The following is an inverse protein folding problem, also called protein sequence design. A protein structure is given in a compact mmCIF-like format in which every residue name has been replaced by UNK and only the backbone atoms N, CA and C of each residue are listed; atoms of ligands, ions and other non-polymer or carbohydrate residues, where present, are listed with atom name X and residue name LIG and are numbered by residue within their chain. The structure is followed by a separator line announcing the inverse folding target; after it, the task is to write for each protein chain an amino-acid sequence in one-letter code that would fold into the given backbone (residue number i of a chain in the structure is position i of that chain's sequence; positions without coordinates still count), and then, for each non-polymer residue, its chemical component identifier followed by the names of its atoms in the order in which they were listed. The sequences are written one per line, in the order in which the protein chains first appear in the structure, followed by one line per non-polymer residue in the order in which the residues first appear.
data_IF_951130572030
#
_entry.id   IF_951130572030
#
_cell.length_a   1.000
_cell.length_b   1.000
_cell.length_c   1.000
_cell.angle_alpha   90.00
_cell.angle_beta   90.00
_cell.angle_gamma   90.00
#
_symmetry.space_group_name_H-M   'P 1'
#
loop_
_entity.id
_entity.type
_entity.pdbx_description
1 polymer ?
#
# COMPACT_ATOMS: atom_id res chain seq x y z
N UNK A 1 8.19 -16.13 45.67
CA UNK A 1 7.78 -14.52 44.99
C UNK A 1 8.09 -14.66 43.62
N UNK A 2 8.61 -15.20 42.83
CA UNK A 2 8.80 -15.21 41.68
C UNK A 2 7.72 -15.41 40.74
N UNK A 3 7.09 -16.48 41.40
CA UNK A 3 5.64 -16.90 40.45
C UNK A 3 4.56 -15.83 40.43
N UNK A 4 4.59 -15.05 41.46
CA UNK A 4 3.20 -14.23 41.51
C UNK A 4 3.80 -12.74 40.78
N UNK A 5 4.75 -12.32 40.43
CA UNK A 5 5.56 -11.69 39.61
C UNK A 5 5.20 -11.91 38.61
N UNK A 6 5.72 -13.45 38.16
CA UNK A 6 5.60 -13.76 36.85
C UNK A 6 4.40 -13.38 36.42
N UNK A 7 3.22 -13.91 37.31
CA UNK A 7 1.66 -13.96 36.68
C UNK A 7 1.35 -12.70 36.68
N UNK A 8 1.92 -11.75 37.56
CA UNK A 8 1.19 -10.11 37.07
C UNK A 8 1.90 -9.84 36.00
N UNK A 9 3.03 -9.93 35.63
CA UNK A 9 3.45 -9.65 34.47
C UNK A 9 3.04 -9.99 33.31
N UNK A 10 2.31 -11.68 33.00
CA UNK A 10 1.93 -12.56 31.94
C UNK A 10 0.46 -11.51 31.72
N UNK A 11 -0.45 -11.06 33.27
CA UNK A 11 -1.58 -10.52 33.03
C UNK A 11 -1.62 -9.42 32.45
N UNK A 12 -0.70 -8.42 33.15
CA UNK A 12 -0.42 -7.11 32.72
C UNK A 12 -0.10 -6.77 31.08
N UNK A 13 1.02 -7.93 30.46
CA UNK A 13 1.27 -8.34 29.06
C UNK A 13 -0.08 -8.06 28.13
N UNK A 14 -0.83 -9.03 28.81
CA UNK A 14 -2.42 -9.54 28.04
C UNK A 14 -2.85 -8.73 27.89
N UNK A 15 -3.32 -7.71 29.33
CA UNK A 15 -4.25 -6.58 29.30
C UNK A 15 -3.74 -5.73 28.06
N UNK A 16 -2.46 -5.37 28.24
CA UNK A 16 -1.99 -4.55 27.25
C UNK A 16 -2.20 -4.93 25.52
N UNK A 17 -1.72 -6.28 25.30
CA UNK A 17 -2.35 -7.23 23.91
C UNK A 17 -3.82 -7.10 23.86
N UNK A 18 -4.95 -7.12 24.86
CA UNK A 18 -5.89 -7.04 24.45
C UNK A 18 -6.43 -5.59 24.39
N UNK A 19 -5.80 -4.80 24.80
CA UNK A 19 -6.05 -3.28 24.51
C UNK A 19 -5.42 -2.45 22.77
N UNK A 20 -4.51 -2.76 22.32
CA UNK A 20 -3.71 -3.24 20.85
C UNK A 20 -4.79 -3.54 19.99
N UNK A 21 -5.38 -4.59 20.05
CA UNK A 21 -6.39 -5.75 19.57
C UNK A 21 -7.37 -5.18 19.47
N UNK A 22 -8.14 -4.60 20.37
CA UNK A 22 -8.76 -3.49 20.27
C UNK A 22 -9.31 -2.36 19.57
N UNK A 23 -7.89 -1.19 20.18
CA UNK A 23 -7.33 -0.22 19.30
C UNK A 23 -7.13 -0.65 17.51
N UNK A 24 -6.33 -1.80 17.06
CA UNK A 24 -6.14 -2.13 15.87
C UNK A 24 -7.67 -2.71 15.09
N UNK A 25 -8.12 -3.30 15.34
CA UNK A 25 -9.58 -3.47 15.19
C UNK A 25 -10.46 -2.71 14.84
N UNK A 26 -10.96 -1.34 15.84
CA UNK A 26 -11.37 -0.16 15.60
C UNK A 26 -10.90 0.40 14.15
N UNK A 27 -9.25 0.47 14.21
CA UNK A 27 -8.68 1.31 12.72
C UNK A 27 -9.32 0.47 11.58
N UNK A 28 -9.03 -1.00 11.75
CA UNK A 28 -9.66 -1.77 10.67
C UNK A 28 -11.06 -1.50 10.19
N UNK A 29 -12.04 -1.58 11.42
CA UNK A 29 -13.51 -1.01 10.61
C UNK A 29 -13.51 0.04 9.90
N UNK A 30 -12.99 1.23 10.42
CA UNK A 30 -12.63 2.21 10.23
C UNK A 30 -12.00 2.47 8.31
N UNK A 31 -10.81 1.92 8.48
CA UNK A 31 -10.54 1.98 7.11
C UNK A 31 -11.10 1.45 6.28
N UNK A 32 -11.71 -0.09 6.43
CA UNK A 32 -12.55 -0.60 5.95
C UNK A 32 -14.08 -0.01 5.01
N UNK A 33 -14.94 0.51 5.96
CA UNK A 33 -15.57 2.03 5.60
C UNK A 33 -15.10 3.01 4.11
N UNK A 34 -14.12 3.34 4.48
CA UNK A 34 -13.71 3.86 3.11
C UNK A 34 -13.49 3.32 1.94
N UNK A 35 -14.14 2.08 2.31
CA UNK A 35 -14.00 1.07 0.34
C UNK A 35 -15.26 0.42 0.37
N UNK A 36 -16.40 1.35 0.32
CA UNK A 36 -17.43 0.68 -0.14
C UNK A 36 -17.90 -0.52 -1.31
N UNK A 37 -18.49 -1.76 -1.35
CA UNK A 37 -19.01 -2.42 -1.97
C UNK A 37 -19.12 -1.83 -3.45
N UNK A 38 -19.08 -2.90 -4.51
CA UNK A 38 -19.13 -2.34 -5.47
C UNK A 38 -18.64 -1.08 -6.09
N UNK A 39 -17.29 -0.89 -5.91
CA UNK A 39 -16.20 0.15 -6.16
C UNK A 39 -14.86 -0.53 -6.45
N UNK A 40 -14.70 -0.55 -7.57
CA UNK A 40 -13.37 -0.81 -7.69
C UNK A 40 -11.85 0.24 -7.56
N UNK A 41 -11.16 -0.70 -7.00
CA UNK A 41 -10.15 0.06 -6.35
C UNK A 41 -8.95 -0.70 -7.00
N UNK A 42 -8.02 0.22 -7.29
CA UNK A 42 -6.60 -0.50 -7.68
C UNK A 42 -5.26 0.10 -6.84
N UNK A 43 -4.64 -0.93 -6.36
CA UNK A 43 -3.37 -0.35 -5.95
C UNK A 43 -2.35 -0.49 -6.98
N UNK A 44 -1.88 1.17 -6.91
CA UNK A 44 -0.73 1.23 -7.74
C UNK A 44 0.62 1.77 -7.11
N UNK A 45 1.59 0.60 -7.83
CA UNK A 45 3.18 0.84 -7.17
C UNK A 45 3.73 1.18 -8.41
N UNK A 46 5.12 1.37 -7.99
CA UNK A 46 6.28 1.56 -9.09
C UNK A 46 6.66 0.13 -9.91
N UNK A 47 7.06 -0.74 -8.91
CA UNK A 47 7.76 -1.85 -9.27
C UNK A 47 7.43 -3.38 -8.52
N UNK A 48 7.50 -4.64 -9.07
CA UNK A 48 7.38 -6.13 -8.49
C UNK A 48 8.25 -6.21 -7.44
N UNK A 49 7.60 -5.97 -5.73
CA UNK A 49 8.09 -6.38 -4.47
C UNK A 49 7.51 -5.62 -3.70
N UNK A 50 6.79 -3.85 -4.50
CA UNK A 50 6.36 -2.97 -3.47
C UNK A 50 4.99 -3.56 -2.94
N UNK A 51 3.96 -4.35 -3.32
CA UNK A 51 2.78 -5.02 -3.13
C UNK A 51 2.97 -5.80 -1.92
N UNK A 52 4.22 -6.63 -1.23
CA UNK A 52 3.92 -7.51 -0.85
C UNK A 52 5.34 -6.44 0.62
N UNK A 53 5.96 -5.59 0.44
CA UNK A 53 6.94 -4.66 0.81
C UNK A 53 6.20 -3.92 1.83
N UNK A 54 5.34 -3.33 1.23
CA UNK A 54 4.77 -2.15 1.86
C UNK A 54 3.19 -2.25 2.01
N UNK A 55 2.56 -2.89 1.01
CA UNK A 55 0.82 -3.10 1.06
C UNK A 55 0.63 -4.43 1.53
N UNK A 56 0.90 -5.55 1.86
CA UNK A 56 0.51 -6.17 1.90
C UNK A 56 -0.39 -6.47 3.39
N UNK A 57 -0.91 -5.95 4.14
CA UNK A 57 -1.16 -5.70 5.43
C UNK A 57 -2.67 -5.04 4.49
N UNK A 58 -2.34 -4.52 3.87
CA UNK A 58 -3.61 -3.59 3.27
C UNK A 58 -3.91 -4.55 2.07
N UNK A 59 -3.48 -5.36 1.22
CA UNK A 59 -3.76 -5.81 0.18
C UNK A 59 -4.92 -7.15 1.36
N UNK A 60 -4.03 -7.96 2.56
CA UNK A 60 -5.13 -8.88 2.97
C UNK A 60 -6.19 -8.25 3.45
N UNK A 61 -6.22 -7.20 4.04
CA UNK A 61 -7.89 -6.64 4.41
C UNK A 61 -8.67 -5.98 3.81
N UNK A 62 -8.13 -6.32 2.20
CA UNK A 62 -9.48 -5.69 0.93
C UNK A 62 -9.61 -6.87 0.49
N UNK A 63 -8.87 -7.98 0.30
CA UNK A 63 -9.04 -9.44 -0.55
C UNK A 63 -10.07 -10.03 0.90
N UNK A 64 -10.02 -9.52 2.02
CA UNK A 64 -11.15 -10.28 3.11
C UNK A 64 -12.28 -9.68 3.05
N UNK A 65 -12.64 -8.60 2.58
CA UNK A 65 -13.62 -7.52 2.76
C UNK A 65 -14.13 -7.14 1.22
N UNK A 66 -13.47 -7.38 -0.05
CA UNK A 66 -13.76 -6.77 -0.92
C UNK A 66 -13.98 -8.03 -2.51
N UNK A 67 -14.93 -8.13 -2.86
CA UNK A 67 -15.45 -8.88 -4.16
C UNK A 67 -13.28 -8.97 -5.04
N UNK A 68 -13.53 -9.99 -5.27
CA UNK A 68 -11.66 -10.32 -5.74
C UNK A 68 -12.06 -9.59 -7.19
N UNK A 69 -12.92 -9.45 -7.79
CA UNK A 69 -13.21 -8.67 -9.41
C UNK A 69 -13.46 -7.13 -9.56
N UNK A 70 -13.64 -6.60 -7.71
CA UNK A 70 -12.87 -5.19 -8.10
C UNK A 70 -12.07 -4.82 -7.38
N UNK A 71 -10.73 -5.43 -6.88
CA UNK A 71 -9.60 -5.29 -6.81
C UNK A 71 -8.84 -5.91 -8.00
N UNK A 72 -8.23 -4.09 -7.73
CA UNK A 72 -7.14 -4.13 -9.54
C UNK A 72 -5.46 -3.81 -8.83
N UNK A 73 -4.91 -4.36 -9.45
CA UNK A 73 -3.05 -3.62 -9.18
C UNK A 73 -2.28 -3.42 -10.57
N UNK A 74 -1.56 -2.29 -10.77
CA UNK A 74 -0.78 -1.93 -11.75
C UNK A 74 0.63 -1.45 -11.32
N UNK A 75 1.23 -2.18 -11.69
CA UNK A 75 2.83 -1.38 -11.61
C UNK A 75 3.48 -0.60 -13.01
N UNK A 76 4.43 -0.05 -12.74
CA UNK A 76 4.51 0.74 -13.80
C UNK A 76 5.75 0.35 -14.01
N UNK A 77 6.70 -0.51 -13.96
CA UNK A 77 7.88 -1.33 -14.32
C UNK A 77 7.62 -2.61 -13.81
N UNK A 78 8.34 -3.46 -15.00
CA UNK A 78 8.68 -4.52 -14.69
C UNK A 78 9.58 -4.98 -13.26
N UNK A 79 10.45 -4.09 -12.98
CA UNK A 79 11.61 -3.40 -12.53
C UNK A 79 12.78 -4.11 -12.76
N UNK A 80 12.81 -3.94 -13.98
CA UNK A 80 14.35 -4.23 -14.58
C UNK A 80 15.57 -3.93 -14.68
N UNK A 81 15.75 -3.23 -13.07
CA UNK A 81 17.18 -2.17 -13.31
C UNK A 81 18.43 -3.43 -13.06
N UNK A 82 17.61 -4.26 -12.54
CA UNK A 82 19.27 -5.78 -12.63
C UNK A 82 19.05 -6.62 -13.29
N UNK A 83 18.34 -6.43 -14.51
CA UNK A 83 18.35 -7.40 -15.73
C UNK A 83 17.38 -8.74 -15.03
N UNK A 84 16.37 -8.47 -13.85
CA UNK A 84 15.26 -9.54 -13.76
C UNK A 84 13.82 -9.31 -13.58
N UNK A 85 13.83 -8.09 -14.77
CA UNK A 85 12.14 -7.78 -14.80
C UNK A 85 11.73 -9.20 -15.08
N UNK A 86 11.55 -10.13 -16.20
CA UNK A 86 10.86 -11.59 -16.64
C UNK A 86 11.23 -12.61 -15.17
N UNK A 87 11.86 -12.36 -14.41
CA UNK A 87 11.70 -13.08 -13.11
C UNK A 87 10.37 -12.49 -12.25
N UNK A 88 10.88 -11.44 -11.78
CA UNK A 88 9.83 -10.59 -11.02
C UNK A 88 8.49 -10.18 -11.73
N UNK A 89 8.36 -9.95 -12.97
CA UNK A 89 6.93 -10.39 -13.14
C UNK A 89 6.15 -11.41 -13.06
N UNK A 90 7.01 -12.65 -13.23
CA UNK A 90 6.48 -14.51 -12.56
C UNK A 90 6.32 -13.94 -11.05
N UNK A 91 7.06 -13.58 -10.10
CA UNK A 91 7.00 -13.44 -8.79
C UNK A 91 5.80 -12.24 -8.71
N UNK A 92 5.59 -11.41 -9.34
CA UNK A 92 4.49 -10.39 -9.40
C UNK A 92 2.92 -11.48 -9.40
N UNK A 93 2.44 -11.78 -10.56
CA UNK A 93 2.11 -12.46 -10.94
C UNK A 93 1.46 -13.64 -10.13
N UNK A 94 2.72 -14.41 -9.77
CA UNK A 94 2.30 -15.30 -8.25
C UNK A 94 1.64 -14.96 -6.68
N UNK A 95 2.08 -13.69 -6.58
CA UNK A 95 1.85 -13.31 -5.25
C UNK A 95 0.52 -12.98 -5.71
N UNK A 96 0.06 -12.27 -6.59
CA UNK A 96 -1.67 -11.70 -7.03
C UNK A 96 -2.07 -12.77 -7.13
N UNK A 97 -1.96 -13.87 -7.95
CA UNK A 97 -2.34 -15.57 -7.57
C UNK A 97 -2.60 -16.01 -6.25
N UNK A 98 -1.93 -15.48 -5.60
CA UNK A 98 -1.82 -16.03 -4.15
C UNK A 98 -3.09 -15.47 -3.55
N UNK A 99 -3.03 -14.45 -3.26
CA UNK A 99 -3.63 -13.27 -2.56
C UNK A 99 -5.21 -13.68 -2.98
N UNK A 100 -5.58 -14.43 -4.39
CA UNK A 100 -6.60 -14.43 -4.83
C UNK A 100 -7.32 -13.64 -5.97
N UNK A 101 -6.32 -12.53 -6.53
CA UNK A 101 -6.87 -12.01 -7.35
C UNK A 101 -6.83 -12.60 -8.93
N UNK A 102 -7.78 -12.08 -9.73
CA UNK A 102 -8.23 -11.83 -10.81
C UNK A 102 -6.52 -12.22 -12.08
N UNK A 103 -6.33 -12.33 -12.98
CA UNK A 103 -5.35 -12.30 -13.42
C UNK A 103 -5.55 -11.30 -14.33
N UNK A 104 -6.99 -11.00 -14.77
CA UNK A 104 -7.23 -9.61 -15.38
C UNK A 104 -7.09 -8.43 -15.16
N UNK A 105 -6.89 -8.30 -13.96
CA UNK A 105 -6.89 -7.54 -12.86
C UNK A 105 -5.42 -6.75 -12.51
N UNK A 106 -4.62 -8.21 -12.73
CA UNK A 106 -3.26 -8.05 -12.46
C UNK A 106 -2.57 -6.86 -14.12
N UNK A 107 -2.27 -5.99 -13.82
CA UNK A 107 -1.33 -5.41 -15.03
C UNK A 107 0.24 -4.49 -14.53
N UNK A 108 1.04 -4.85 -15.41
CA UNK A 108 2.48 -4.62 -15.58
C UNK A 108 2.23 -3.56 -17.03
N UNK A 109 2.72 -2.19 -16.63
CA UNK A 109 3.27 -1.22 -17.97
C UNK A 109 4.32 -1.70 -18.53
N UNK A 110 4.10 -1.70 -19.69
CA UNK A 110 5.24 -1.78 -21.29
C UNK A 110 5.24 -0.68 -21.14
N UNK A 111 6.15 0.22 -20.71
CA UNK A 111 6.50 1.39 -21.54
C UNK A 111 8.03 2.07 -21.65
N UNK A 112 8.40 2.41 -23.03
CA UNK A 112 9.64 2.52 -23.38
C UNK A 112 10.54 4.35 -22.40
N UNK A 113 9.58 4.83 -21.94
CA UNK A 113 9.73 5.97 -21.48
C UNK A 113 9.23 5.64 -19.87
N UNK A 114 9.03 4.39 -19.47
CA UNK A 114 9.36 4.64 -17.75
C UNK A 114 9.67 3.29 -17.75
N UNK A 115 11.14 3.72 -17.38
CA UNK A 115 12.10 2.59 -17.25
C UNK A 115 12.61 2.50 -15.35
N UNK A 116 12.90 1.25 -14.96
CA UNK A 116 13.18 1.10 -13.57
C UNK A 116 14.70 2.20 -13.32
N UNK A 117 14.80 2.23 -12.36
CA UNK A 117 16.32 3.26 -11.87
C UNK A 117 16.05 4.57 -11.15
N UNK A 118 16.95 5.39 -11.10
CA UNK A 118 17.00 6.20 -9.68
C UNK A 118 16.86 7.32 -10.87
N UNK A 119 15.76 7.59 -11.61
CA UNK A 119 15.32 9.01 -12.43
C UNK A 119 14.04 9.33 -12.43
N UNK A 120 13.53 10.49 -12.32
CA UNK A 120 11.69 10.64 -12.02
C UNK A 120 11.24 10.07 -13.46
N UNK A 121 10.21 10.11 -13.51
CA UNK A 121 9.13 9.64 -14.38
C UNK A 121 8.49 10.61 -14.50
N UNK A 122 7.74 11.12 -16.12
CA UNK A 122 6.79 12.28 -16.41
C UNK A 122 5.75 12.37 -15.50
N UNK A 123 4.76 12.86 -14.73
CA UNK A 123 3.86 12.51 -13.56
C UNK A 123 2.65 12.71 -14.50
N UNK A 124 2.79 13.64 -16.21
CA UNK A 124 1.69 13.74 -16.46
C UNK A 124 2.13 12.80 -17.45
N UNK A 125 2.92 11.69 -18.17
CA UNK A 125 2.44 10.60 -18.71
C UNK A 125 2.18 9.31 -17.78
N UNK A 126 2.44 9.17 -16.78
CA UNK A 126 1.73 8.90 -15.75
C UNK A 126 -0.08 8.89 -15.17
N UNK A 127 0.31 9.97 -15.55
CA UNK A 127 -1.41 10.61 -15.33
C UNK A 127 -2.25 10.02 -16.57
N UNK A 128 -2.09 10.31 -17.67
CA UNK A 128 -2.20 9.89 -18.81
C UNK A 128 -2.48 8.51 -19.04
N UNK A 129 -1.92 7.32 -18.45
CA UNK A 129 -1.67 6.10 -18.76
C UNK A 129 -2.73 5.71 -17.46
N UNK A 130 -2.40 6.20 -16.57
CA UNK A 130 -3.58 5.97 -15.57
C UNK A 130 -5.39 6.63 -15.39
N UNK A 131 -5.23 7.55 -16.28
CA UNK A 131 -6.45 7.98 -16.93
C UNK A 131 -7.18 6.84 -17.38
N UNK A 132 -6.61 6.51 -18.62
CA UNK A 132 -6.71 5.07 -19.68
C UNK A 132 -7.47 4.36 -19.05
N UNK A 133 -6.02 3.89 -17.81
CA UNK A 133 -6.67 2.52 -16.64
C UNK A 133 -7.54 2.48 -16.03
N UNK A 134 -7.86 3.68 -15.28
CA UNK A 134 -9.08 3.58 -14.62
C UNK A 134 -10.38 4.00 -15.26
N UNK A 135 -10.38 4.55 -16.35
CA UNK A 135 -11.36 4.71 -17.38
C UNK A 135 -11.95 2.96 -18.02
N UNK A 136 -11.04 2.61 -18.79
CA UNK A 136 -11.36 1.21 -18.69
C UNK A 136 -11.85 0.11 -17.72
N UNK A 137 -11.33 0.12 -15.94
CA UNK A 137 -11.53 -0.41 -15.63
C UNK A 137 -12.43 -0.13 -14.44
N UNK A 138 -13.00 1.08 -14.36
CA UNK A 138 -14.28 1.70 -13.81
C UNK A 138 -13.50 2.26 -12.48
N UNK A 139 -12.00 2.71 -11.92
CA UNK A 139 -11.98 2.65 -11.01
C UNK A 139 -11.86 3.55 -10.24
N UNK A 140 -12.62 3.49 -9.40
CA UNK A 140 -13.00 5.08 -8.53
C UNK A 140 -11.92 5.21 -7.28
N UNK A 141 -10.79 4.21 -6.72
CA UNK A 141 -10.30 4.64 -5.58
C UNK A 141 -8.90 3.98 -6.27
N UNK A 142 -7.67 4.53 -5.98
CA UNK A 142 -6.56 4.07 -5.92
C UNK A 142 -5.81 4.69 -4.55
N UNK A 143 -5.00 3.12 -4.30
CA UNK A 143 -3.87 3.25 -3.24
C UNK A 143 -2.66 3.56 -3.73
N UNK A 144 -1.35 4.20 -3.23
CA UNK A 144 -0.52 4.32 -3.86
C UNK A 144 0.46 5.17 -2.89
N UNK A 145 1.80 5.55 -3.15
CA UNK A 145 2.73 5.96 -2.09
C UNK A 145 2.82 7.58 -2.10
N UNK A 146 2.71 8.08 -0.85
CA UNK A 146 2.81 9.51 -0.84
C UNK A 146 3.91 10.07 -1.55
N UNK A 147 3.74 11.60 -1.42
CA UNK A 147 5.01 12.71 -1.60
C UNK A 147 6.23 12.02 -1.77
N UNK A 148 6.62 11.46 -0.65
CA UNK A 148 8.23 11.21 -0.29
C UNK A 148 8.76 10.22 -0.90
N UNK A 149 7.61 8.63 -1.09
CA UNK A 149 7.59 7.73 -1.92
C UNK A 149 8.30 6.95 -1.14
N UNK A 150 8.44 6.65 0.15
CA UNK A 150 8.81 5.55 1.01
C UNK A 150 10.74 5.92 1.72
N UNK A 151 11.14 5.84 1.02
CA UNK A 151 12.55 6.01 1.13
C UNK A 151 12.98 7.44 -0.24
N UNK A 152 12.06 8.44 -0.12
CA UNK A 152 12.71 8.86 -1.13
C UNK A 152 13.09 8.57 -2.78
N UNK A 153 12.55 7.23 -3.29
CA UNK A 153 12.76 6.84 -4.35
C UNK A 153 11.82 7.77 -5.48
N UNK A 154 12.85 7.98 -6.50
CA UNK A 154 12.07 9.14 -7.63
C UNK A 154 10.90 8.08 -8.18
N UNK A 155 10.35 6.80 -8.62
CA UNK A 155 9.86 6.12 -9.14
C UNK A 155 8.72 6.55 -8.38
N UNK A 156 8.61 6.04 -6.93
CA UNK A 156 7.61 5.99 -6.10
C UNK A 156 6.68 7.21 -6.15
N UNK A 157 8.01 9.07 -5.88
CA UNK A 157 7.19 9.90 -5.92
C UNK A 157 6.41 9.77 -7.63
N UNK A 158 7.15 9.71 -8.51
CA UNK A 158 6.39 9.92 -9.83
C UNK A 158 5.50 9.67 -9.73
N UNK A 159 4.78 7.90 -9.53
CA UNK A 159 3.68 7.05 -9.25
C UNK A 159 2.81 8.36 -8.73
N UNK A 160 3.14 8.77 -7.31
CA UNK A 160 2.17 9.62 -6.77
C UNK A 160 1.93 10.69 -7.22
N UNK A 161 2.77 11.83 -7.78
CA UNK A 161 2.49 12.95 -9.22
C UNK A 161 1.35 12.83 -10.07
N UNK A 162 1.74 11.45 -10.57
CA UNK A 162 0.87 11.64 -11.67
C UNK A 162 -0.70 10.64 -11.26
N UNK A 163 -0.39 10.24 -9.89
CA UNK A 163 -1.90 10.14 -9.66
C UNK A 163 -2.35 10.99 -8.92
N UNK A 164 -1.67 12.18 -8.19
CA UNK A 164 -2.15 13.08 -7.58
C UNK A 164 -2.46 14.12 -8.77
N UNK A 165 -2.07 14.21 -9.94
CA UNK A 165 -2.23 15.26 -11.14
C UNK A 165 -3.83 14.81 -11.74
N UNK A 166 -4.26 13.23 -11.60
CA UNK A 166 -5.10 12.42 -12.19
C UNK A 166 -6.23 13.01 -11.04
N UNK A 167 -6.13 13.11 -9.48
CA UNK A 167 -7.48 13.46 -8.54
C UNK A 167 -7.85 15.00 -8.87
N UNK A 168 -7.17 15.74 -9.31
CA UNK A 168 -7.57 17.32 -9.52
C UNK A 168 -8.82 16.88 -10.37
N UNK A 169 -9.21 15.96 -11.28
CA UNK A 169 -10.63 16.18 -11.68
C UNK A 169 -11.95 15.21 -10.93
N UNK A 170 -11.20 15.14 -9.66
CA UNK A 170 -12.46 14.61 -8.83
C UNK A 170 -13.17 13.63 -8.84
N UNK A 171 -12.87 12.57 -9.89
CA UNK A 171 -13.76 11.43 -10.36
C UNK A 171 -13.16 10.15 -9.67
N UNK A 172 -11.71 10.17 -9.10
CA UNK A 172 -10.97 9.12 -8.72
C UNK A 172 -10.80 9.64 -7.33
N UNK A 173 -10.69 8.78 -6.02
CA UNK A 173 -10.00 9.67 -4.94
C UNK A 173 -8.78 8.76 -4.70
N UNK A 174 -7.99 9.50 -4.12
CA UNK A 174 -6.31 8.85 -3.69
C UNK A 174 -6.10 8.71 -2.23
N UNK A 175 -5.48 7.50 -1.84
CA UNK A 175 -5.16 7.07 -0.64
C UNK A 175 -4.08 7.12 -0.75
N UNK A 176 -3.24 7.19 0.12
CA UNK A 176 -1.04 7.42 0.03
C UNK A 176 -1.04 6.64 1.86
N UNK A 177 -0.32 5.87 0.73
CA UNK A 177 0.82 5.12 2.36
C UNK A 177 1.85 6.08 2.80
N UNK A 178 1.84 6.77 4.25
CA UNK A 178 2.21 7.47 4.30
C UNK A 178 3.83 7.34 5.05
N UNK A 179 4.63 8.15 3.85
CA UNK A 179 6.49 7.82 4.57
C UNK A 179 6.80 7.87 6.30
N UNK A 180 7.42 7.05 6.78
CA UNK A 180 7.44 7.02 8.29
C UNK A 180 9.18 7.17 7.61
N UNK A 181 9.56 7.88 9.41
CA UNK A 181 11.08 8.74 9.56
C UNK A 181 11.79 7.04 9.18
N UNK A 182 12.82 7.11 8.50
CA UNK A 182 13.50 6.28 8.59
C UNK A 182 13.95 5.51 10.28
N UNK A 183 14.29 5.84 11.41
CA UNK A 183 14.11 6.05 12.45
C UNK A 183 13.27 4.75 13.06
N UNK A 184 11.98 5.26 12.80
CA UNK A 184 10.76 4.37 13.39
C UNK A 184 11.06 2.88 12.41
N UNK A 185 11.29 2.84 11.58
CA UNK A 185 11.58 1.78 10.52
C UNK A 185 12.40 0.51 11.28
N UNK A 186 13.56 0.78 11.89
CA UNK A 186 14.18 -0.21 12.78
C UNK A 186 14.43 0.03 14.34
N UNK A 187 13.13 1.24 14.51
CA UNK A 187 12.81 -0.17 16.54
C UNK A 187 12.11 -0.71 16.87
N UNK A 188 11.68 -1.65 15.83
CA UNK A 188 11.05 -2.41 16.03
C UNK A 188 9.68 -2.35 16.94
N UNK A 189 9.51 -3.00 18.06
CA UNK A 189 8.25 -2.61 18.65
C UNK A 189 7.97 -0.91 19.65
N UNK A 190 8.74 -0.57 19.62
CA UNK A 190 9.48 0.91 20.04
C UNK A 190 8.77 1.79 19.35
N UNK A 191 8.49 1.22 18.00
CA UNK A 191 7.84 2.24 16.64
C UNK A 191 6.46 2.74 17.04
N UNK A 192 5.78 1.73 18.15
CA UNK A 192 4.37 1.60 18.47
C UNK A 192 3.66 2.97 18.85
N UNK A 193 4.49 3.49 19.82
CA UNK A 193 3.25 4.80 20.62
C UNK A 193 3.99 5.81 19.46
N UNK A 194 4.78 6.03 18.41
CA UNK A 194 5.25 6.92 17.64
C UNK A 194 4.06 6.64 16.57
N UNK A 195 4.24 5.60 16.03
CA UNK A 195 2.91 5.27 14.82
C UNK A 195 1.20 5.41 14.89
N UNK A 196 1.37 5.55 16.35
CA UNK A 196 -0.42 5.23 16.91
C UNK A 196 -0.65 6.86 17.21
N UNK A 197 0.09 8.28 17.12
CA UNK A 197 -0.10 9.41 17.69
C UNK A 197 -0.14 10.03 16.21
N UNK A 198 -0.25 9.44 14.63
CA UNK A 198 -0.31 10.01 13.91
C UNK A 198 -2.16 10.35 13.51
N UNK A 199 -2.30 11.52 13.53
CA UNK A 199 -4.27 11.98 12.79
C UNK A 199 -4.23 11.37 11.57
N UNK A 200 -5.72 10.73 11.50
CA UNK A 200 -5.91 10.43 10.27
C UNK A 200 -6.74 12.16 9.81
N UNK A 201 -5.56 12.28 8.65
CA UNK A 201 -6.27 13.92 8.40
C UNK A 201 -7.15 13.98 7.44
N UNK A 202 -8.59 14.82 7.38
CA UNK A 202 -9.71 14.38 7.00
C UNK A 202 -9.58 15.18 5.71
N UNK A 203 -8.39 15.02 5.18
CA UNK A 203 -8.76 15.19 3.53
C UNK A 203 -8.37 14.61 2.45
N UNK A 204 -7.37 13.50 2.84
CA UNK A 204 -6.74 12.76 2.04
C UNK A 204 -6.52 11.27 2.89
N UNK A 205 -7.66 10.52 2.61
CA UNK A 205 -7.72 9.40 3.55
C UNK A 205 -6.44 8.20 3.92
N UNK A 206 -5.70 8.98 5.27
CA UNK A 206 -4.24 8.36 5.45
C UNK A 206 -4.62 6.79 5.74
N UNK A 207 -3.53 5.74 5.02
CA UNK A 207 -3.44 4.28 5.59
C UNK A 207 -1.84 4.10 6.46
N UNK A 208 -2.19 4.18 7.42
CA UNK A 208 -0.86 4.21 8.07
C UNK A 208 -1.13 2.37 8.43
N UNK A 209 -0.47 1.74 7.14
CA UNK A 209 0.10 0.42 7.09
C UNK A 209 1.64 0.79 8.15
N UNK A 210 1.49 0.22 9.22
CA UNK A 210 2.27 -0.24 10.03
C UNK A 210 2.93 -1.91 9.26
N UNK A 211 4.31 -1.53 8.49
CA UNK A 211 4.89 -1.92 7.44
C UNK A 211 5.43 -3.06 8.82
N UNK A 212 5.33 -3.85 9.82
CA UNK A 212 6.12 -5.38 9.78
C UNK A 212 6.32 -6.07 9.01
N UNK A 213 7.33 -6.36 8.27
CA UNK A 213 7.71 -6.75 7.27
C UNK A 213 8.43 -6.21 6.81
N UNK A 214 9.71 -6.40 7.13
CA UNK A 214 11.16 -6.96 6.79
C UNK A 214 12.10 -6.90 7.84
N UNK A 215 12.23 -8.14 8.83
CA UNK A 215 13.12 -8.57 9.20
C UNK A 215 13.49 -9.92 8.55
#
# INVERSE_FOLDING_TARGET
MNYLVITCIVVFLGIIYNIIQYYLNIKEKIFLQLFKENENIALVIAHPDDEVMFFFPVLKLLFKKKKKNELFILTFSNGNFYNQGKIREKEFYNVWSYLGGEKKNCHIVEDLQIQDGWVFWKGDHIKDILKSYCKKNKIKKILTFDSFGVSGHPNHQSVYRGARLLSKSKDIQIFTLNSSYIIFKYLGPLSFPFLAHNKYTHTYACVYICTYACL
#
